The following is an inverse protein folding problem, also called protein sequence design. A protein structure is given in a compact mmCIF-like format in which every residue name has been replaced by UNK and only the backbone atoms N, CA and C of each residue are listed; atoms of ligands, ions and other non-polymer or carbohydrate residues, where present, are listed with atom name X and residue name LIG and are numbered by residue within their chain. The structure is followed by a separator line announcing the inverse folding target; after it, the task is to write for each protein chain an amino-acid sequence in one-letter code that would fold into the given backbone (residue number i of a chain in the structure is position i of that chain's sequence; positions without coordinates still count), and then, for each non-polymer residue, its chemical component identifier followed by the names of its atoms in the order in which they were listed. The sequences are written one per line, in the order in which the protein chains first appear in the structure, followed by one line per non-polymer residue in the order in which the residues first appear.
data_IF_364378735152
#
_entry.id   IF_364378735152
#
_cell.length_a   1.000
_cell.length_b   1.000
_cell.length_c   1.000
_cell.angle_alpha   90.00
_cell.angle_beta   90.00
_cell.angle_gamma   90.00
#
_symmetry.space_group_name_H-M   'P 1'
#
loop_
_entity.id
_entity.type
_entity.pdbx_description
1 polymer ?
#
# COMPACT_ATOMS: atom_id res chain seq x y z
N UNK A 1 19.78 -10.19 -11.61
CA UNK A 1 19.71 -10.52 -9.96
C UNK A 1 19.16 -9.28 -9.49
N UNK A 2 17.75 -9.10 -8.87
CA UNK A 2 17.38 -8.34 -8.29
C UNK A 2 17.69 -8.53 -6.79
N UNK A 3 18.72 -8.17 -6.11
CA UNK A 3 18.73 -8.25 -4.61
C UNK A 3 18.73 -6.35 -4.62
N UNK A 4 17.31 -6.20 -3.84
CA UNK A 4 16.55 -4.58 -3.72
C UNK A 4 15.81 -4.44 -2.67
N UNK A 5 16.12 -5.16 -0.94
CA UNK A 5 15.45 -4.52 -0.07
C UNK A 5 15.83 -3.08 0.08
N UNK A 6 14.97 -1.98 -0.01
CA UNK A 6 15.64 -0.48 -0.14
C UNK A 6 15.20 -0.29 1.31
N UNK A 7 15.44 1.32 1.27
CA UNK A 7 14.73 1.95 2.29
C UNK A 7 13.13 1.51 2.36
N UNK A 8 12.65 2.01 0.99
CA UNK A 8 11.18 1.78 1.13
C UNK A 8 10.45 1.05 0.25
N UNK A 9 11.25 -0.33 -0.27
CA UNK A 9 10.25 -1.23 -1.08
C UNK A 9 11.15 -2.93 -0.89
N UNK A 10 10.66 -3.47 -1.40
CA UNK A 10 10.93 -4.74 -1.79
C UNK A 10 11.02 -5.71 -3.02
N UNK A 11 12.00 -5.58 -3.71
CA UNK A 11 12.13 -6.40 -5.01
C UNK A 11 12.62 -7.75 -4.39
N UNK A 12 11.54 -8.75 -5.50
CA UNK A 12 12.26 -10.18 -5.24
C UNK A 12 12.29 -9.98 -7.12
N UNK A 13 13.36 -11.05 -8.01
CA UNK A 13 13.12 -11.86 -9.09
C UNK A 13 13.43 -12.80 -8.58
N UNK A 14 12.42 -13.86 -9.44
CA UNK A 14 12.36 -15.70 -8.94
C UNK A 14 13.12 -16.07 -10.72
N UNK A 15 14.71 -16.19 -10.48
CA UNK A 15 14.83 -17.00 -11.99
C UNK A 15 14.29 -18.56 -12.03
N UNK A 16 14.39 -18.49 -13.45
CA UNK A 16 13.86 -19.73 -14.01
C UNK A 16 12.19 -20.31 -13.71
N UNK A 17 11.46 -19.01 -13.21
CA UNK A 17 10.17 -19.22 -13.15
C UNK A 17 9.23 -17.78 -13.63
N UNK A 18 9.14 -18.28 -15.37
CA UNK A 18 8.04 -17.05 -15.94
C UNK A 18 9.57 -15.54 -15.92
N UNK A 19 10.16 -15.49 -15.55
CA UNK A 19 10.87 -14.15 -15.98
C UNK A 19 10.24 -13.02 -14.85
N UNK A 20 8.88 -13.83 -13.99
CA UNK A 20 8.43 -12.38 -13.18
C UNK A 20 9.22 -11.79 -12.39
N UNK A 21 9.22 -10.33 -12.25
CA UNK A 21 9.70 -9.74 -11.01
C UNK A 21 8.55 -9.19 -10.33
N UNK A 22 8.81 -9.02 -8.63
CA UNK A 22 7.61 -8.41 -8.09
C UNK A 22 8.38 -7.01 -7.29
N UNK A 23 7.83 -5.75 -7.42
CA UNK A 23 8.55 -5.13 -6.41
C UNK A 23 6.99 -4.08 -5.58
N UNK A 24 7.33 -4.23 -4.64
CA UNK A 24 6.00 -3.26 -3.31
C UNK A 24 7.03 -2.59 -2.79
N UNK A 25 6.44 -0.95 -2.82
CA UNK A 25 6.54 -0.41 -1.81
C UNK A 25 6.34 0.11 -0.47
N UNK A 26 6.88 -0.31 0.70
CA UNK A 26 6.25 0.03 2.04
C UNK A 26 5.94 1.14 2.21
N UNK A 27 5.30 1.28 3.73
CA UNK A 27 4.11 2.45 3.77
C UNK A 27 5.39 3.13 4.99
N UNK A 28 6.35 2.36 5.42
CA UNK A 28 7.20 2.97 6.35
C UNK A 28 8.67 2.66 6.23
N UNK A 29 9.77 3.76 6.56
CA UNK A 29 11.21 3.14 6.40
C UNK A 29 11.70 1.81 6.80
N UNK A 30 12.57 0.85 6.02
CA UNK A 30 13.05 0.13 6.61
C UNK A 30 14.38 -0.13 6.74
N UNK A 31 15.23 -0.66 7.47
CA UNK A 31 16.78 -0.73 7.81
C UNK A 31 17.14 -1.76 6.95
N UNK A 32 17.92 -1.29 5.70
CA UNK A 32 18.63 -2.65 4.87
C UNK A 32 19.50 -3.24 4.97
N UNK A 33 20.10 -2.60 6.21
CA UNK A 33 21.04 -3.14 6.88
C UNK A 33 20.73 -4.60 7.73
N UNK A 34 19.54 -4.23 8.68
CA UNK A 34 19.02 -5.06 9.26
C UNK A 34 17.70 -6.22 8.67
N UNK A 35 17.54 -6.00 7.15
CA UNK A 35 16.37 -7.08 6.82
C UNK A 35 16.89 -8.04 5.97
N UNK A 36 16.44 -8.86 6.14
CA UNK A 36 17.05 -10.15 5.60
C UNK A 36 15.98 -10.82 4.94
N UNK A 37 16.50 -12.04 3.99
CA UNK A 37 15.56 -12.81 3.12
C UNK A 37 15.72 -13.93 3.86
N UNK A 38 14.95 -15.07 3.35
CA UNK A 38 15.52 -16.87 3.74
C UNK A 38 13.99 -17.26 2.11
N UNK A 39 14.97 -18.14 1.99
CA UNK A 39 14.29 -19.18 0.86
C UNK A 39 13.93 -20.66 1.57
N UNK A 40 12.85 -20.77 1.74
CA UNK A 40 12.30 -22.09 2.07
C UNK A 40 11.82 -23.08 0.29
N UNK A 41 11.22 -24.12 0.76
CA UNK A 41 10.82 -24.85 -0.42
C UNK A 41 9.28 -24.28 -0.51
N UNK A 42 9.02 -23.81 -1.95
CA UNK A 42 8.09 -23.10 -2.15
C UNK A 42 7.52 -21.98 -1.88
N UNK A 43 8.35 -21.16 -0.98
CA UNK A 43 8.25 -19.75 -0.48
C UNK A 43 9.56 -18.75 -0.32
N UNK A 44 9.26 -17.73 -0.14
CA UNK A 44 10.35 -16.80 0.21
C UNK A 44 9.90 -16.02 1.12
N UNK A 45 10.59 -15.79 2.22
CA UNK A 45 10.31 -15.06 3.47
C UNK A 45 11.53 -13.85 3.07
N UNK A 46 10.99 -12.60 3.43
CA UNK A 46 11.47 -11.49 3.53
C UNK A 46 11.04 -10.74 4.40
N UNK A 47 12.09 -10.73 5.31
CA UNK A 47 12.07 -9.76 6.63
C UNK A 47 12.91 -8.83 6.56
N UNK A 48 11.69 -7.77 6.77
CA UNK A 48 12.10 -5.97 7.40
C UNK A 48 12.36 -5.71 8.53
N UNK A 49 13.38 -5.07 9.02
CA UNK A 49 12.98 -3.97 10.22
C UNK A 49 13.50 -3.07 9.83
N UNK A 50 12.15 -2.63 10.91
CA UNK A 50 11.14 -0.91 10.98
C UNK A 50 12.14 -0.11 11.44
N UNK A 51 12.92 0.61 10.71
CA UNK A 51 13.28 1.53 12.00
C UNK A 51 13.09 2.59 12.53
N UNK A 52 11.67 2.43 12.75
CA UNK A 52 11.06 3.53 13.81
C UNK A 52 10.03 1.95 14.58
N UNK A 53 11.10 1.73 15.47
CA UNK A 53 11.09 0.42 16.60
C UNK A 53 9.21 0.50 17.27
N UNK A 54 8.89 1.85 17.60
CA UNK A 54 7.63 1.88 18.12
C UNK A 54 6.58 2.39 17.60
N UNK A 55 6.46 2.59 16.29
CA UNK A 55 4.73 2.54 15.50
C UNK A 55 4.61 1.59 14.77
N UNK A 56 2.85 0.99 15.26
CA UNK A 56 2.47 -0.36 14.73
C UNK A 56 1.74 0.21 12.91
N UNK A 57 2.28 -1.14 12.18
CA UNK A 57 2.09 -0.59 10.71
C UNK A 57 0.49 -0.91 10.51
N UNK A 58 0.07 0.39 9.87
CA UNK A 58 -1.67 0.21 9.17
C UNK A 58 -1.98 -1.14 8.33
N UNK A 59 -0.88 -1.11 7.38
CA UNK A 59 -0.62 -2.07 6.30
C UNK A 59 0.55 -1.96 5.32
N UNK A 60 1.00 -3.30 4.83
CA UNK A 60 1.71 -3.17 4.82
C UNK A 60 2.61 -2.14 3.77
N UNK A 61 1.64 -1.51 2.65
CA UNK A 61 2.27 -0.90 1.44
C UNK A 61 1.10 0.65 1.36
N UNK A 62 1.77 1.45 0.59
CA UNK A 62 1.46 2.91 0.88
C UNK A 62 0.10 2.71 -0.71
N UNK A 63 0.34 1.54 -1.51
CA UNK A 63 -1.34 1.67 -2.42
C UNK A 63 -2.36 1.24 -1.38
N UNK A 64 -2.22 0.51 -0.21
CA UNK A 64 -3.30 0.09 0.40
C UNK A 64 -3.83 1.19 1.36
N UNK A 65 -2.90 1.69 1.65
CA UNK A 65 -3.28 3.00 2.77
C UNK A 65 -3.95 4.02 2.02
N UNK A 66 -3.34 4.07 0.68
CA UNK A 66 -4.31 5.36 -0.04
C UNK A 66 -5.70 4.71 -1.07
N UNK A 67 -5.73 3.18 -0.87
CA UNK A 67 -7.15 2.74 -1.26
C UNK A 67 -8.20 2.79 0.02
N UNK A 68 -7.85 2.84 1.38
CA UNK A 68 -8.47 2.74 2.35
C UNK A 68 -8.88 4.15 2.80
N UNK A 69 -7.90 5.31 2.74
CA UNK A 69 -8.43 6.16 2.70
C UNK A 69 -9.85 6.96 1.65
N UNK A 70 -9.64 6.10 0.41
CA UNK A 70 -10.28 6.56 -0.71
C UNK A 70 -11.76 5.99 -0.97
N UNK A 71 -11.53 4.66 -0.01
CA UNK A 71 -13.22 3.98 0.07
C UNK A 71 -14.13 5.12 1.05
N UNK A 72 -15.11 5.77 0.04
CA UNK A 72 -16.31 6.69 0.82
C UNK A 72 -16.65 6.17 1.90
N UNK A 73 -16.69 6.52 3.59
CA UNK A 73 -17.25 6.57 4.59
C UNK A 73 -18.54 6.36 4.58
N UNK A 74 -19.39 5.29 4.48
CA UNK A 74 -20.67 4.82 4.50
C UNK A 74 -21.20 5.11 5.97
N UNK A 75 -21.26 6.29 6.52
CA UNK A 75 -21.75 6.85 8.07
C UNK A 75 -23.48 5.93 7.88
N UNK A 76 -23.69 5.12 8.35
CA UNK A 76 -24.70 3.97 8.76
C UNK A 76 -25.04 4.34 9.75
N UNK A 77 -25.15 5.42 10.93
CA UNK A 77 -25.50 6.38 12.05
C UNK A 77 -26.34 6.94 11.40
N UNK A 78 -26.40 7.66 9.91
CA UNK A 78 -27.58 8.80 9.72
C UNK A 78 -28.20 8.71 8.52
N UNK A 79 -29.70 9.47 7.99
CA UNK A 79 -30.51 8.81 7.43
C UNK A 79 -29.78 8.55 5.95
N UNK A 80 -30.40 7.19 5.28
CA UNK A 80 -29.29 6.37 4.25
C UNK A 80 -29.41 7.77 2.80
N UNK A 81 -30.37 8.61 3.24
CA UNK A 81 -30.64 10.29 1.92
C UNK A 81 -29.80 11.03 2.24
N UNK A 82 -28.88 10.81 3.45
CA UNK A 82 -27.59 12.30 3.92
C UNK A 82 -26.92 11.49 3.34
N UNK A 83 -26.43 10.20 3.35
CA UNK A 83 -24.93 10.01 1.89
C UNK A 83 -25.16 9.97 0.57
N UNK A 84 -26.22 9.74 0.38
CA UNK A 84 -26.57 10.03 -0.88
C UNK A 84 -26.18 11.68 -1.49
N UNK A 85 -26.89 12.46 -0.95
CA UNK A 85 -26.43 13.82 -1.13
C UNK A 85 -24.94 14.08 -1.14
N UNK A 86 -24.13 13.42 0.01
CA UNK A 86 -22.56 14.06 -0.04
C UNK A 86 -21.97 13.47 -1.16
N UNK A 87 -22.28 12.34 -1.86
CA UNK A 87 -21.87 11.69 -2.82
C UNK A 87 -22.26 12.61 -4.11
N UNK A 88 -23.73 13.02 -4.07
CA UNK A 88 -24.32 14.15 -5.17
C UNK A 88 -22.93 15.08 -5.52
N UNK A 89 -23.05 15.70 -4.61
CA UNK A 89 -22.42 17.06 -3.86
C UNK A 89 -20.72 17.26 -4.29
N UNK A 90 -19.66 15.59 -4.05
CA UNK A 90 -18.85 15.92 -4.26
C UNK A 90 -18.69 15.43 -5.55
N UNK A 91 -19.69 14.68 -6.55
CA UNK A 91 -19.78 15.04 -7.94
C UNK A 91 -19.84 16.55 -9.10
N UNK A 92 -20.98 16.99 -8.32
CA UNK A 92 -21.28 18.22 -8.85
C UNK A 92 -19.73 19.28 -8.70
N UNK A 93 -19.28 19.07 -7.28
CA UNK A 93 -18.26 20.37 -7.12
C UNK A 93 -16.67 19.65 -8.20
N UNK A 94 -16.70 18.38 -8.13
CA UNK A 94 -15.73 17.76 -9.04
C UNK A 94 -15.27 18.03 -10.76
N UNK A 95 -17.19 18.25 -11.28
CA UNK A 95 -17.62 18.87 -12.16
C UNK A 95 -17.13 20.10 -12.78
N UNK A 96 -16.82 21.24 -12.09
CA UNK A 96 -17.02 22.42 -12.04
C UNK A 96 -15.22 22.89 -12.59
N UNK A 97 -14.74 21.84 -11.70
CA UNK A 97 -13.01 22.21 -12.21
C UNK A 97 -12.17 22.34 -13.55
N UNK A 98 -12.81 21.28 -14.09
CA UNK A 98 -13.02 20.34 -15.77
C UNK A 98 -13.36 21.85 -16.66
N UNK A 99 -13.93 22.70 -16.07
CA UNK A 99 -14.39 24.07 -17.02
C UNK A 99 -13.15 25.26 -16.66
N UNK A 100 -12.12 25.21 -17.18
CA UNK A 100 -11.52 26.42 -17.54
C UNK A 100 -10.44 26.44 -18.30
#
# INVERSE_FOLDING_TARGET
MCRCISQRSFGLSVKNTNEKSYCNNVLKHISVEDSSKRSQTDTVLILGRNKAETRQWDCLTQVEKAREEKEPSYNTGTDPSEGLVNVLKKIFKNGEDDRK
#
